data_IF_173761061627
#
_entry.id   IF_173761061627
#
_cell.length_a   1.000
_cell.length_b   1.000
_cell.length_c   1.000
_cell.angle_alpha   90.00
_cell.angle_beta   90.00
_cell.angle_gamma   90.00
#
_symmetry.space_group_name_H-M   'P 1'
#
loop_
_entity.id
_entity.type
_entity.pdbx_description
1 polymer ?
#
# COMPACT_ATOMS: atom_id res chain seq x y z
N UNK A 1 0.43 -13.54 6.05
CA UNK A 1 2.17 -13.02 6.14
C UNK A 1 2.95 -12.88 5.53
N UNK A 2 3.49 -11.77 5.60
CA UNK A 2 4.50 -10.82 4.12
C UNK A 2 5.65 -11.31 4.60
N UNK A 3 6.70 -11.90 5.90
CA UNK A 3 7.48 -11.89 6.13
C UNK A 3 7.87 -12.64 7.64
N UNK A 4 8.84 -13.60 7.85
CA UNK A 4 9.39 -14.73 8.88
C UNK A 4 10.29 -13.59 9.35
N UNK A 5 10.29 -13.31 10.74
CA UNK A 5 11.68 -12.85 11.29
C UNK A 5 12.33 -14.74 12.56
N UNK A 6 12.90 -14.08 12.89
CA UNK A 6 13.53 -15.59 13.98
C UNK A 6 12.35 -15.27 15.16
N UNK A 7 11.52 -14.49 15.97
CA UNK A 7 10.90 -14.72 16.90
C UNK A 7 9.08 -15.04 16.77
N UNK A 8 9.13 -14.76 14.93
CA UNK A 8 7.74 -14.23 14.83
C UNK A 8 7.72 -13.84 13.48
N UNK A 9 6.26 -13.55 12.71
CA UNK A 9 6.03 -12.84 11.82
C UNK A 9 5.47 -11.77 11.57
N UNK A 10 6.02 -11.44 10.55
CA UNK A 10 5.21 -10.13 10.15
C UNK A 10 4.43 -10.33 9.31
N UNK A 11 2.58 -9.61 9.61
CA UNK A 11 2.10 -9.66 8.94
C UNK A 11 1.04 -8.40 8.75
N UNK A 12 0.35 -8.67 7.88
CA UNK A 12 -0.42 -6.85 6.94
C UNK A 12 -1.59 -7.44 7.55
N UNK A 13 -2.70 -6.60 8.12
CA UNK A 13 -3.99 -6.58 7.98
C UNK A 13 -4.44 -5.76 6.77
N UNK A 14 -4.90 -6.33 5.88
CA UNK A 14 -5.00 -5.06 4.30
C UNK A 14 -6.43 -4.77 4.83
N UNK A 15 -7.79 -4.92 6.08
CA UNK A 15 -8.66 -3.71 6.23
C UNK A 15 -8.07 -2.60 6.57
N UNK A 16 -6.97 -2.51 7.54
CA UNK A 16 -6.64 -1.36 8.24
C UNK A 16 -5.40 -1.09 7.70
N UNK A 17 -4.82 -1.11 6.85
CA UNK A 17 -3.67 -1.13 6.04
C UNK A 17 -2.18 -1.05 6.76
N UNK A 18 -2.84 -1.90 8.29
CA UNK A 18 -1.82 -1.79 9.59
C UNK A 18 -0.44 -3.01 8.99
N UNK A 19 0.97 -2.51 8.78
CA UNK A 19 2.01 -3.62 8.90
C UNK A 19 2.41 -3.82 10.25
N UNK A 20 2.66 -4.92 10.62
CA UNK A 20 3.17 -5.20 12.06
C UNK A 20 3.90 -6.31 12.42
N UNK A 21 4.92 -6.71 13.43
CA UNK A 21 5.53 -7.84 14.03
C UNK A 21 4.39 -8.36 14.83
N UNK A 22 3.93 -10.21 14.73
CA UNK A 22 2.98 -10.73 15.76
C UNK A 22 4.15 -11.83 16.38
N UNK A 23 4.26 -11.64 17.41
CA UNK A 23 5.23 -12.48 18.13
C UNK A 23 4.81 -14.28 18.33
N UNK A 24 5.88 -14.74 17.74
CA UNK A 24 5.38 -16.31 18.15
C UNK A 24 5.94 -17.03 19.58
N UNK A 25 7.13 -16.26 19.86
CA UNK A 25 7.33 -16.66 21.37
C UNK A 25 7.59 -15.15 22.45
N UNK A 26 7.08 -15.12 23.62
CA UNK A 26 7.14 -14.62 24.50
C UNK A 26 8.73 -14.75 25.03
N UNK A 27 9.17 -13.86 25.93
CA UNK A 27 10.34 -13.41 26.38
C UNK A 27 10.34 -14.71 27.28
N UNK A 28 9.27 -15.02 27.99
CA UNK A 28 9.52 -16.39 28.89
C UNK A 28 9.70 -17.85 28.56
N UNK A 29 9.90 -17.94 26.91
CA UNK A 29 10.02 -19.20 26.65
C UNK A 29 9.20 -19.83 25.74
N UNK A 30 7.65 -19.30 25.99
CA UNK A 30 6.30 -19.77 26.07
C UNK A 30 6.31 -19.44 24.39
N UNK A 31 6.30 -20.43 23.62
CA UNK A 31 5.74 -20.64 21.98
C UNK A 31 3.88 -20.82 21.79
N UNK A 32 3.65 -20.59 20.85
CA UNK A 32 1.79 -20.44 20.29
C UNK A 32 1.95 -21.78 20.18
N UNK A 33 0.87 -22.63 20.40
CA UNK A 33 0.40 -23.67 20.36
C UNK A 33 -0.85 -22.87 19.47
N UNK A 34 -1.43 -24.00 18.23
CA UNK A 34 -2.68 -23.86 17.76
C UNK A 34 -3.38 -25.03 17.86
N UNK A 35 -4.04 -25.46 18.49
CA UNK A 35 -5.33 -26.50 18.48
C UNK A 35 -5.89 -26.63 17.51
N UNK A 36 -6.36 -27.36 16.96
CA UNK A 36 -7.65 -27.59 15.91
C UNK A 36 -8.78 -26.94 16.69
N UNK A 37 -8.81 -26.31 17.35
CA UNK A 37 -10.13 -25.44 18.10
C UNK A 37 -10.14 -24.12 18.01
N UNK A 38 -9.12 -23.61 17.77
CA UNK A 38 -8.76 -22.22 16.82
C UNK A 38 -8.65 -21.12 17.62
N UNK A 39 -8.86 -21.38 19.44
CA UNK A 39 -7.54 -20.63 20.37
C UNK A 39 -6.05 -21.05 20.38
N UNK A 40 -5.51 -20.10 19.84
CA UNK A 40 -3.69 -20.17 20.38
C UNK A 40 -4.00 -19.98 21.80
N UNK A 41 -2.78 -20.88 22.00
CA UNK A 41 -2.22 -21.08 23.34
C UNK A 41 -0.84 -20.89 23.75
N UNK A 42 -0.40 -20.19 25.16
CA UNK A 42 0.95 -20.44 25.34
C UNK A 42 1.55 -21.50 25.67
N UNK A 43 2.29 -22.33 24.98
CA UNK A 43 3.15 -23.15 26.32
C UNK A 43 4.71 -23.62 25.75
N UNK A 44 5.08 -23.87 26.71
CA UNK A 44 7.02 -24.51 27.08
C UNK A 44 7.11 -24.97 25.15
N UNK A 45 8.20 -24.29 24.73
CA UNK A 45 9.10 -25.02 23.80
C UNK A 45 9.76 -24.07 22.29
N UNK A 46 10.06 -24.42 21.81
CA UNK A 46 11.05 -23.98 20.75
C UNK A 46 10.38 -23.56 19.41
N UNK A 47 11.34 -22.86 18.44
CA UNK A 47 10.86 -22.25 17.37
C UNK A 47 12.35 -22.44 16.52
N UNK A 48 11.55 -23.11 15.56
CA UNK A 48 12.55 -23.24 14.29
C UNK A 48 12.20 -22.21 13.20
N UNK A 49 13.05 -21.61 12.43
CA UNK A 49 12.97 -20.79 11.37
C UNK A 49 13.25 -21.48 10.12
N UNK A 50 12.57 -21.27 9.19
CA UNK A 50 13.24 -21.81 7.60
C UNK A 50 13.13 -20.55 7.09
N UNK A 51 13.68 -20.22 5.83
CA UNK A 51 13.09 -19.13 4.80
C UNK A 51 11.91 -18.86 4.83
N UNK A 52 10.99 -19.84 4.04
CA UNK A 52 9.46 -20.29 4.13
C UNK A 52 8.82 -20.38 4.82
N UNK A 53 9.13 -20.96 5.90
CA UNK A 53 8.08 -21.24 6.81
C UNK A 53 8.87 -21.04 8.27
N UNK A 54 7.67 -21.21 9.51
CA UNK A 54 8.05 -20.60 11.14
C UNK A 54 7.46 -22.17 11.74
N UNK A 55 8.25 -22.67 12.58
CA UNK A 55 7.34 -23.98 13.12
C UNK A 55 7.48 -23.74 14.18
N UNK A 56 6.39 -23.66 15.32
CA UNK A 56 6.42 -23.43 16.54
C UNK A 56 6.47 -25.22 17.09
N UNK A 57 7.40 -25.80 18.13
CA UNK A 57 7.33 -26.80 18.16
C UNK A 57 6.98 -26.81 20.15
N UNK A 58 5.95 -26.79 20.60
CA UNK A 58 5.30 -27.03 21.94
C UNK A 58 5.79 -28.30 22.63
N UNK A 59 5.94 -28.15 23.84
CA UNK A 59 6.44 -29.22 24.91
C UNK A 59 5.33 -30.77 24.46
N UNK A 60 4.14 -29.99 24.88
CA UNK A 60 3.20 -30.57 25.06
C UNK A 60 2.26 -30.35 23.54
N UNK A 61 1.64 -31.21 22.94
CA UNK A 61 0.72 -30.83 21.64
C UNK A 61 1.61 -31.11 20.69
N UNK A 62 0.67 -30.73 19.55
CA UNK A 62 0.72 -30.98 18.12
C UNK A 62 1.99 -29.30 17.77
N UNK A 63 2.84 -29.86 16.57
CA UNK A 63 3.91 -28.47 16.13
C UNK A 63 2.98 -27.98 15.33
N UNK A 64 3.39 -26.33 15.35
CA UNK A 64 2.33 -25.89 14.80
C UNK A 64 3.19 -24.78 13.58
N UNK A 65 3.06 -25.02 12.15
CA UNK A 65 3.61 -24.46 11.28
C UNK A 65 3.10 -23.38 10.43
N UNK A 66 3.52 -22.26 10.51
CA UNK A 66 3.24 -21.37 9.32
C UNK A 66 4.14 -20.58 8.50
N UNK A 67 3.75 -20.43 7.15
CA UNK A 67 4.53 -20.55 5.81
C UNK A 67 4.09 -18.60 5.45
N UNK A 68 4.95 -18.27 5.02
CA UNK A 68 4.58 -16.96 3.77
C UNK A 68 3.73 -16.88 4.02
N UNK A 69 2.74 -16.23 3.49
CA UNK A 69 1.65 -15.84 2.90
C UNK A 69 0.25 -16.81 3.14
N UNK A 70 0.68 -17.06 4.27
CA UNK A 70 -0.41 -18.16 5.27
C UNK A 70 -1.40 -17.10 5.90
N UNK A 71 -2.47 -16.80 5.78
CA UNK A 71 -3.76 -16.36 6.52
C UNK A 71 -3.40 -16.91 7.88
N UNK A 72 -4.06 -15.56 9.07
CA UNK A 72 -4.01 -16.09 10.13
C UNK A 72 -4.74 -14.99 10.92
N UNK A 73 -5.84 -15.10 11.74
CA UNK A 73 -6.17 -14.43 13.02
C UNK A 73 -5.43 -13.12 13.53
N UNK A 74 -5.60 -12.32 13.75
CA UNK A 74 -4.57 -11.43 14.79
C UNK A 74 -5.91 -10.74 15.65
N UNK A 75 -5.57 -10.88 16.73
CA UNK A 75 -6.12 -9.05 17.58
C UNK A 75 -5.15 -8.12 17.40
N UNK A 76 -5.57 -6.65 17.43
CA UNK A 76 -5.15 -5.39 17.52
C UNK A 76 -5.40 -5.35 19.19
N UNK A 77 -4.18 -5.08 19.81
CA UNK A 77 -4.27 -3.78 21.11
C UNK A 77 -3.41 -2.78 20.68
N UNK A 78 -3.85 -2.11 21.53
CA UNK A 78 -3.24 -0.74 21.80
C UNK A 78 -2.79 -0.87 23.17
N UNK A 79 -0.95 -0.62 23.38
CA UNK A 79 -0.63 -0.25 24.19
C UNK A 79 -0.21 1.07 24.47
N UNK A 80 -0.71 1.46 25.25
CA UNK A 80 -0.57 3.07 25.69
C UNK A 80 0.48 3.15 26.67
N UNK A 81 1.30 4.28 26.29
CA UNK A 81 2.68 5.28 27.04
C UNK A 81 2.73 5.99 27.83
N UNK A 82 2.94 6.53 29.14
CA UNK A 82 3.05 7.79 29.44
C UNK A 82 4.18 8.62 28.73
N UNK A 83 4.95 8.39 28.43
CA UNK A 83 6.58 8.75 27.77
C UNK A 83 6.54 8.98 26.26
N UNK A 84 6.25 7.78 25.58
CA UNK A 84 6.01 7.38 23.92
C UNK A 84 4.49 7.76 23.64
N UNK A 85 4.64 7.59 21.78
CA UNK A 85 3.58 7.35 21.38
C UNK A 85 2.68 5.92 21.52
N UNK A 86 1.53 5.90 21.63
CA UNK A 86 0.99 4.43 21.90
C UNK A 86 1.60 3.82 20.67
N UNK A 87 1.52 1.99 21.36
CA UNK A 87 2.01 1.43 20.21
C UNK A 87 1.15 0.06 19.91
N UNK A 88 0.97 0.04 18.36
CA UNK A 88 0.15 -0.95 18.09
C UNK A 88 0.28 -2.52 18.29
N UNK A 89 0.00 -3.16 18.81
CA UNK A 89 0.50 -4.52 19.26
C UNK A 89 -0.58 -5.72 18.60
N UNK A 90 -0.03 -6.58 17.31
CA UNK A 90 -0.31 -7.21 16.73
C UNK A 90 -0.30 -8.82 17.83
N UNK A 91 -0.85 -9.68 17.90
CA UNK A 91 -0.91 -11.08 18.41
C UNK A 91 -1.96 -12.20 17.77
N UNK A 92 -1.76 -13.21 17.04
CA UNK A 92 -2.27 -14.19 16.62
C UNK A 92 -2.75 -14.68 17.88
N UNK A 93 -4.00 -14.79 17.16
CA UNK A 93 -5.23 -15.57 17.66
C UNK A 93 -5.39 -17.07 17.53
N UNK A 94 -5.43 -16.76 16.07
CA UNK A 94 -5.93 -18.01 15.64
C UNK A 94 -4.68 -18.19 14.33
N UNK A 95 -4.20 -19.80 14.29
CA UNK A 95 -3.93 -19.83 12.66
C UNK A 95 -4.71 -19.92 11.58
N UNK A 96 -6.12 -20.06 11.52
CA UNK A 96 -6.98 -19.91 10.10
C UNK A 96 -7.53 -18.35 9.88
N UNK A 97 -7.93 -18.15 8.97
CA UNK A 97 -8.20 -17.09 8.37
C UNK A 97 -9.32 -16.10 8.96
N UNK A 98 -9.12 -15.14 9.47
CA UNK A 98 -10.26 -14.71 10.11
C UNK A 98 -12.01 -14.95 8.94
N UNK A 99 -12.48 -15.82 9.66
CA UNK A 99 -13.98 -15.56 9.03
C UNK A 99 -14.96 -14.28 9.21
N UNK A 100 -14.90 -13.34 8.32
CA UNK A 100 -15.88 -12.43 8.34
C UNK A 100 -17.22 -12.66 8.81
N UNK A 101 -17.99 -12.70 9.62
CA UNK A 101 -19.76 -12.57 9.39
C UNK A 101 -20.31 -12.49 8.10
N UNK A 102 -21.32 -12.66 7.80
CA UNK A 102 -21.97 -12.53 6.48
C UNK A 102 -22.69 -11.12 6.64
N UNK A 103 -22.85 -10.49 7.78
CA UNK A 103 -23.07 -9.28 8.16
C UNK A 103 -21.68 -8.01 7.23
N UNK A 104 -20.97 -8.34 7.58
CA UNK A 104 -20.27 -7.53 6.86
C UNK A 104 -19.78 -7.78 5.08
N UNK A 105 -19.97 -8.48 4.99
CA UNK A 105 -19.76 -8.96 3.18
C UNK A 105 -20.60 -8.41 2.67
N UNK A 106 -22.12 -7.82 2.76
CA UNK A 106 -23.14 -6.88 2.27
C UNK A 106 -22.42 -5.20 1.90
N UNK A 107 -21.49 -5.29 2.36
CA UNK A 107 -20.63 -4.35 2.07
C UNK A 107 -19.64 -3.36 1.39
N UNK A 108 -19.10 -5.19 0.73
CA UNK A 108 -18.92 -5.21 -0.77
C UNK A 108 -19.04 -4.82 -1.65
N UNK A 109 -19.41 -4.05 -2.46
CA UNK A 109 -19.76 -4.90 -4.10
C UNK A 109 -18.91 -5.96 -4.14
N UNK A 110 -19.57 -7.27 -4.15
CA UNK A 110 -19.27 -8.49 -5.26
C UNK A 110 -19.17 -8.43 -6.28
N UNK A 111 -18.08 -7.47 -6.67
CA UNK A 111 -17.92 -7.09 -8.68
C UNK A 111 -17.91 -8.61 -9.05
N UNK A 112 -18.97 -8.96 -9.72
CA UNK A 112 -18.81 -10.38 -10.27
C UNK A 112 -17.78 -10.45 -11.58
N UNK A 113 -17.51 -11.86 -11.60
CA UNK A 113 -16.61 -12.20 -12.75
C UNK A 113 -16.36 -11.52 -13.64
N UNK A 114 -17.71 -11.31 -14.39
CA UNK A 114 -18.09 -10.38 -15.50
C UNK A 114 -17.59 -9.07 -15.11
N UNK A 115 -18.12 -8.24 -13.92
CA UNK A 115 -17.53 -6.95 -13.71
C UNK A 115 -16.05 -6.64 -13.91
N UNK A 116 -15.46 -7.61 -13.30
CA UNK A 116 -13.88 -8.03 -13.53
C UNK A 116 -13.33 -7.60 -14.77
N UNK A 117 -14.23 -8.12 -15.76
CA UNK A 117 -13.80 -8.75 -17.27
C UNK A 117 -13.91 -7.55 -17.99
N UNK A 118 -14.93 -7.24 -17.41
CA UNK A 118 -15.57 -5.67 -18.70
C UNK A 118 -14.52 -4.28 -18.16
N UNK A 119 -14.05 -4.33 -17.15
CA UNK A 119 -13.23 -3.30 -16.13
C UNK A 119 -12.06 -3.74 -16.90
N UNK A 120 -11.25 -4.87 -17.09
CA UNK A 120 -10.12 -4.92 -17.97
C UNK A 120 -9.89 -4.86 -19.03
N UNK A 121 -11.36 -5.29 -20.02
CA UNK A 121 -11.37 -4.92 -20.90
C UNK A 121 -11.55 -3.76 -21.66
N UNK A 122 -12.11 -2.33 -20.51
CA UNK A 122 -12.07 -1.53 -20.52
C UNK A 122 -10.55 -0.71 -20.13
N UNK A 123 -10.39 -1.19 -19.52
CA UNK A 123 -8.70 -0.60 -19.17
C UNK A 123 -8.06 -0.69 -20.47
N UNK A 124 -7.64 -1.91 -21.03
CA UNK A 124 -7.15 -2.15 -22.03
C UNK A 124 -7.72 -1.95 -23.54
N UNK A 125 -8.51 -1.18 -23.81
CA UNK A 125 -9.08 -0.26 -24.93
C UNK A 125 -8.60 0.91 -24.55
N UNK A 126 -8.54 1.69 -23.49
CA UNK A 126 -8.19 3.13 -23.06
C UNK A 126 -6.08 2.92 -23.40
N UNK A 127 -5.61 2.39 -23.00
CA UNK A 127 -4.18 2.42 -22.91
C UNK A 127 -3.76 2.03 -24.21
N UNK A 128 -4.44 1.21 -24.89
CA UNK A 128 -4.23 0.87 -26.69
C UNK A 128 -4.23 2.18 -27.31
N UNK A 129 -6.02 3.05 -26.85
CA UNK A 129 -6.32 4.85 -27.37
C UNK A 129 -5.02 5.45 -26.44
N UNK A 130 -4.48 5.62 -26.19
CA UNK A 130 -3.23 6.02 -25.36
C UNK A 130 -2.09 6.04 -25.80
N UNK A 131 -1.84 5.13 -26.07
CA UNK A 131 -0.45 4.43 -26.75
C UNK A 131 -0.57 4.69 -28.49
N UNK A 132 -1.76 4.88 -28.89
CA UNK A 132 -2.14 5.33 -30.13
C UNK A 132 -1.94 6.73 -30.24
N UNK A 133 -2.63 7.21 -29.45
CA UNK A 133 -2.43 8.82 -29.37
C UNK A 133 -0.84 9.48 -28.81
N UNK A 134 -0.12 8.72 -27.85
CA UNK A 134 1.68 8.60 -28.10
C UNK A 134 2.34 8.98 -29.17
N UNK A 135 2.04 7.69 -29.90
CA UNK A 135 2.63 7.20 -31.15
C UNK A 135 2.28 8.64 -32.39
N UNK A 136 0.86 9.00 -32.27
CA UNK A 136 0.65 9.92 -33.40
C UNK A 136 1.15 11.53 -32.88
N UNK A 137 0.99 11.37 -31.63
CA UNK A 137 2.12 12.71 -30.88
C UNK A 137 3.62 13.00 -30.84
N UNK A 138 4.09 11.72 -30.95
CA UNK A 138 5.37 11.21 -31.21
C UNK A 138 5.84 11.89 -32.75
N UNK A 139 5.11 11.24 -34.02
CA UNK A 139 5.49 11.93 -34.88
C UNK A 139 5.45 13.73 -35.09
N UNK A 140 4.80 14.71 -34.20
CA UNK A 140 4.63 15.28 -34.21
C UNK A 140 5.85 16.62 -33.15
N UNK A 141 6.64 15.64 -32.62
CA UNK A 141 7.80 15.99 -31.17
C UNK A 141 9.09 16.16 -32.22
N UNK A 142 9.70 15.19 -33.44
CA UNK A 142 10.68 15.01 -33.73
C UNK A 142 11.53 15.93 -34.32
N UNK A 143 10.69 17.40 -34.52
CA UNK A 143 11.20 18.69 -35.36
C UNK A 143 11.00 19.88 -33.74
N UNK A 144 10.42 19.80 -32.97
CA UNK A 144 9.99 20.77 -31.58
C UNK A 144 10.79 20.83 -30.65
N UNK A 145 11.50 19.51 -30.38
CA UNK A 145 12.31 19.55 -29.10
C UNK A 145 13.62 20.36 -29.14
N UNK A 146 14.27 20.66 -30.28
CA UNK A 146 15.76 20.97 -30.57
C UNK A 146 15.34 22.41 -30.16
N UNK A 147 14.33 23.22 -30.33
CA UNK A 147 14.89 25.07 -29.86
C UNK A 147 13.75 25.29 -29.25
N UNK A 148 13.40 24.66 -28.36
CA UNK A 148 12.35 25.26 -27.21
C UNK A 148 12.20 26.13 -26.22
N UNK A 149 12.57 27.40 -26.13
CA UNK A 149 12.17 28.64 -25.32
C UNK A 149 11.10 27.88 -24.01
N UNK A 150 11.07 27.49 -22.94
CA UNK A 150 10.53 27.54 -22.08
C UNK A 150 8.82 27.99 -22.58
N UNK A 151 7.70 26.68 -22.93
CA UNK A 151 6.45 26.75 -23.00
C UNK A 151 5.65 27.19 -21.59
N UNK A 152 6.11 27.83 -20.59
CA UNK A 152 5.62 28.43 -19.70
C UNK A 152 4.92 29.86 -19.96
N UNK A 153 3.61 30.59 -20.14
CA UNK A 153 3.09 31.90 -20.33
C UNK A 153 3.62 32.94 -19.56
N UNK A 154 5.31 32.70 -18.81
CA UNK A 154 5.86 33.90 -18.33
C UNK A 154 7.48 33.74 -18.81
N UNK A 155 7.19 33.69 -20.50
CA UNK A 155 8.61 33.63 -20.48
C UNK A 155 9.29 35.40 -21.07
N UNK A 156 10.65 35.32 -20.44
CA UNK A 156 11.16 36.49 -20.85
C UNK A 156 11.18 37.31 -21.82
N UNK A 157 10.59 36.47 -22.93
CA UNK A 157 10.65 37.24 -23.65
C UNK A 157 9.27 38.00 -23.73
N UNK A 158 8.65 37.63 -23.69
CA UNK A 158 6.62 38.00 -23.30
C UNK A 158 7.11 39.20 -22.60
N UNK A 159 7.84 38.94 -21.05
CA UNK A 159 7.82 40.27 -20.00
C UNK A 159 8.71 41.42 -21.03
N UNK A 160 10.05 40.69 -22.13
CA UNK A 160 10.54 42.35 -22.66
C UNK A 160 9.63 43.06 -23.87
N UNK A 161 8.88 41.95 -24.58
CA UNK A 161 7.74 42.74 -24.79
C UNK A 161 7.10 43.37 -24.94
N UNK A 162 6.26 43.35 -23.64
CA UNK A 162 5.25 43.73 -22.68
C UNK A 162 6.23 45.87 -22.40
N UNK A 163 7.07 45.48 -22.64
CA UNK A 163 8.34 46.42 -21.55
C UNK A 163 8.15 47.47 -23.21
N UNK A 164 8.37 46.63 -24.29
CA UNK A 164 9.34 47.11 -25.63
C UNK A 164 7.84 48.00 -25.89
N UNK A 165 6.79 47.41 -25.80
CA UNK A 165 4.83 47.86 -26.24
C UNK A 165 5.26 49.28 -25.41
N UNK A 166 5.04 49.20 -24.40
CA UNK A 166 4.64 50.18 -22.90
C UNK A 166 5.72 51.34 -23.09
N UNK A 167 6.83 51.18 -23.94
CA UNK A 167 8.06 52.24 -24.02
C UNK A 167 7.78 53.09 -24.97
N UNK A 168 7.06 52.60 -26.03
CA UNK A 168 6.50 52.92 -27.58
C UNK A 168 5.45 53.89 -27.27
N UNK A 169 4.35 53.63 -25.79
CA UNK A 169 3.17 54.37 -25.78
C UNK A 169 3.90 56.34 -25.36
N UNK A 170 3.13 57.14 -26.19
CA UNK A 170 3.99 58.77 -26.03
C UNK A 170 2.63 58.78 -25.19
N UNK A 171 3.09 59.38 -23.67
CA UNK A 171 2.79 59.93 -22.64
C UNK A 171 1.69 61.12 -22.26
N UNK A 172 1.98 61.33 -24.26
CA UNK A 172 1.49 63.15 -24.74
C UNK A 172 0.16 63.58 -25.13
N UNK A 173 -0.36 62.28 -25.00
CA UNK A 173 -2.03 62.21 -25.10
C UNK A 173 -2.43 62.19 -23.84
N UNK A 174 -2.18 62.52 -22.77
CA UNK A 174 -3.71 62.98 -21.36
C UNK A 174 -3.41 64.55 -21.09
N UNK A 175 -3.10 65.26 -21.54
CA UNK A 175 -3.20 66.70 -21.37
C UNK A 175 -3.87 67.96 -21.64
N UNK A 176 -5.76 67.28 -21.72
CA UNK A 176 -6.18 67.86 -22.27
C UNK A 176 -7.90 68.01 -21.28
N UNK A 177 -7.03 69.20 -20.58
CA UNK A 177 -8.32 69.87 -19.85
C UNK A 177 -7.58 71.18 -20.10
#
# INVERSE_FOLDING_TARGET
IYSIRANGVLVFVPRYGIKGAAYLRTKDGLVISCPTDGSCEWQPGSLQRFPSKIITAPTVGKPATLNLFDHVTVKISVQASRCHADRIQLQITSCKPYETSETERSQRPQMSRTDLVREVTKTAEETQLAQNLAKANQVKVGFDEEYRQTQCGRSLYHLLEEIKDLSLLDVSTDRGV
#
